data_IF_977815044475
#
_entry.id   IF_977815044475
#
_cell.length_a   1.000
_cell.length_b   1.000
_cell.length_c   1.000
_cell.angle_alpha   90.00
_cell.angle_beta   90.00
_cell.angle_gamma   90.00
#
_symmetry.space_group_name_H-M   'P 1'
#
loop_
_entity.id
_entity.type
_entity.pdbx_description
1 polymer ?
#
# COMPACT_ATOMS: atom_id res chain seq x y z
N UNK A 1 -55.79 -38.27 11.02
CA UNK A 1 -54.66 -37.43 11.55
C UNK A 1 -53.54 -38.00 11.93
N UNK A 2 -52.95 -39.30 11.47
CA UNK A 2 -51.60 -39.51 11.39
C UNK A 2 -50.77 -38.85 10.61
N UNK A 3 -51.28 -38.36 8.89
CA UNK A 3 -50.47 -38.08 7.92
C UNK A 3 -50.39 -36.82 8.25
N UNK A 4 -51.28 -35.89 8.88
CA UNK A 4 -51.43 -34.58 9.24
C UNK A 4 -50.36 -33.89 9.88
N UNK A 5 -50.14 -34.90 10.96
CA UNK A 5 -48.79 -35.11 11.87
C UNK A 5 -47.31 -35.19 11.62
N UNK A 6 -47.11 -36.55 10.90
CA UNK A 6 -46.23 -36.47 10.08
C UNK A 6 -45.33 -35.27 9.22
N UNK A 7 -46.85 -34.76 7.99
CA UNK A 7 -46.49 -33.32 7.53
C UNK A 7 -45.91 -32.23 7.95
N UNK A 8 -46.63 -32.24 9.33
CA UNK A 8 -46.45 -30.61 9.72
C UNK A 8 -44.94 -31.20 10.77
N UNK A 9 -44.21 -32.26 11.08
CA UNK A 9 -43.14 -32.64 11.85
C UNK A 9 -41.96 -32.78 10.67
N UNK A 10 -42.52 -32.89 9.60
CA UNK A 10 -41.35 -32.73 8.61
C UNK A 10 -41.16 -31.51 8.14
N UNK A 11 -42.74 -30.60 7.61
CA UNK A 11 -42.06 -28.78 7.66
C UNK A 11 -41.33 -28.13 9.06
N UNK A 12 -41.96 -28.57 10.17
CA UNK A 12 -40.80 -27.94 11.15
C UNK A 12 -39.62 -28.48 11.60
N UNK A 13 -39.47 -29.46 11.39
CA UNK A 13 -37.23 -30.01 10.83
C UNK A 13 -36.86 -29.08 9.57
N UNK A 14 -37.38 -28.77 8.89
CA UNK A 14 -37.06 -28.16 7.83
C UNK A 14 -36.63 -26.53 8.21
N UNK A 15 -37.67 -26.00 8.90
CA UNK A 15 -37.48 -24.79 9.43
C UNK A 15 -36.03 -24.55 10.20
N UNK A 16 -35.97 -25.77 11.23
CA UNK A 16 -34.55 -25.71 12.14
C UNK A 16 -33.40 -26.00 11.20
N UNK A 17 -32.92 -26.24 9.70
CA UNK A 17 -32.11 -26.56 9.06
C UNK A 17 -31.62 -25.51 8.48
N UNK A 18 -31.83 -23.99 9.33
CA UNK A 18 -31.50 -23.22 9.66
C UNK A 18 -29.83 -23.00 9.61
N UNK A 19 -29.24 -22.11 8.30
CA UNK A 19 -28.04 -21.77 7.86
C UNK A 19 -26.95 -21.82 9.21
N UNK A 20 -26.04 -23.22 8.96
CA UNK A 20 -24.95 -22.77 10.06
C UNK A 20 -24.28 -21.61 9.68
N UNK A 21 -24.45 -20.95 10.73
CA UNK A 21 -23.29 -19.82 11.29
C UNK A 21 -22.26 -19.91 10.35
N UNK A 22 -21.88 -18.90 9.17
CA UNK A 22 -20.50 -19.01 8.83
C UNK A 22 -19.89 -19.18 10.03
N UNK A 23 -19.03 -19.80 10.60
CA UNK A 23 -17.96 -19.46 11.93
C UNK A 23 -17.17 -18.36 11.34
N UNK A 24 -17.22 -17.21 12.32
CA UNK A 24 -16.29 -16.39 11.61
C UNK A 24 -14.50 -16.93 12.31
N UNK A 25 -13.48 -16.37 11.65
CA UNK A 25 -12.50 -16.90 11.84
C UNK A 25 -12.02 -15.72 13.45
N UNK A 26 -11.90 -16.92 14.34
CA UNK A 26 -11.92 -16.56 15.67
C UNK A 26 -10.57 -16.90 15.76
N UNK A 27 -9.29 -15.48 15.60
CA UNK A 27 -7.75 -15.73 16.09
C UNK A 27 -8.14 -16.75 17.43
N UNK A 28 -6.74 -17.59 17.03
CA UNK A 28 -6.35 -18.64 18.61
C UNK A 28 -5.81 -17.45 19.47
N UNK A 29 -5.24 -16.45 19.43
CA UNK A 29 -4.99 -15.63 19.78
C UNK A 29 -5.28 -13.96 19.96
N UNK A 30 -5.82 -13.49 20.68
CA UNK A 30 -6.01 -12.12 20.40
C UNK A 30 -4.48 -11.41 21.49
N UNK A 31 -3.95 -11.28 20.76
CA UNK A 31 -2.61 -10.27 21.84
C UNK A 31 -3.63 -9.33 22.15
N UNK A 32 -3.68 -8.92 23.50
CA UNK A 32 -3.59 -7.40 23.98
C UNK A 32 -2.94 -6.51 23.55
N UNK A 33 -3.07 -5.66 22.44
CA UNK A 33 -2.75 -4.13 22.43
C UNK A 33 -2.21 -3.41 23.25
N UNK A 34 -0.78 -3.91 23.91
CA UNK A 34 -0.17 -2.63 25.07
C UNK A 34 -0.34 -1.52 24.66
N UNK A 35 -1.06 -0.60 24.53
CA UNK A 35 -1.25 0.85 24.13
C UNK A 35 0.09 1.27 24.90
N UNK A 36 0.70 1.15 23.72
CA UNK A 36 2.28 2.59 23.61
C UNK A 36 1.76 3.59 22.92
N UNK A 37 1.71 4.40 23.84
CA UNK A 37 1.77 5.59 23.81
C UNK A 37 2.80 5.97 23.74
N UNK A 38 3.81 7.12 22.71
CA UNK A 38 4.60 7.52 22.63
C UNK A 38 4.21 8.95 22.34
N UNK A 39 4.51 10.46 22.77
CA UNK A 39 4.32 11.43 22.47
C UNK A 39 5.28 12.16 21.42
N UNK A 40 5.15 12.47 20.48
CA UNK A 40 6.49 12.72 19.24
C UNK A 40 6.00 14.93 19.32
N UNK A 41 6.97 15.94 19.42
CA UNK A 41 6.69 17.07 20.07
C UNK A 41 6.19 17.04 18.27
N UNK A 42 5.56 17.78 17.76
CA UNK A 42 4.95 18.12 16.49
C UNK A 42 3.29 17.38 15.87
N UNK A 43 2.96 18.37 14.42
CA UNK A 43 1.75 17.96 14.12
C UNK A 43 1.91 17.15 13.65
N UNK A 44 1.07 16.12 12.79
CA UNK A 44 1.84 15.37 12.29
C UNK A 44 0.37 16.28 10.54
N UNK A 45 0.88 16.38 9.42
CA UNK A 45 0.41 17.53 8.44
C UNK A 45 0.06 16.55 7.38
N UNK A 46 0.49 14.96 7.25
CA UNK A 46 0.05 14.43 6.14
C UNK A 46 -0.02 12.77 6.67
N UNK A 47 -0.57 11.81 6.22
CA UNK A 47 -0.97 10.24 6.47
C UNK A 47 -0.87 10.11 5.58
N UNK A 48 -0.34 8.86 5.49
CA UNK A 48 0.08 7.84 3.99
C UNK A 48 -0.46 6.27 4.71
N UNK A 49 -0.58 5.35 4.15
CA UNK A 49 -0.99 3.85 5.00
C UNK A 49 -0.07 3.33 5.64
N UNK A 50 1.50 3.47 5.81
CA UNK A 50 2.56 2.90 6.47
C UNK A 50 3.67 3.76 7.15
N UNK A 51 2.63 5.33 8.14
CA UNK A 51 2.84 6.52 8.77
C UNK A 51 2.48 7.74 8.14
N UNK A 52 3.12 8.89 8.85
CA UNK A 52 3.04 10.09 8.55
C UNK A 52 4.14 11.19 8.01
N UNK A 53 3.72 12.36 7.59
CA UNK A 53 4.80 13.61 7.87
C UNK A 53 4.47 14.54 8.27
N UNK A 54 5.35 14.53 9.82
CA UNK A 54 5.45 15.72 10.41
C UNK A 54 5.74 17.00 10.28
N UNK A 55 5.08 18.09 11.12
CA UNK A 55 5.21 19.76 10.43
C UNK A 55 6.91 20.20 10.55
N UNK A 56 7.59 19.35 11.11
CA UNK A 56 8.67 19.47 11.55
C UNK A 56 10.00 19.03 10.36
N UNK A 57 9.22 18.36 9.18
CA UNK A 57 9.32 17.54 8.05
C UNK A 57 10.02 16.16 7.86
N UNK A 58 9.89 15.75 9.34
CA UNK A 58 10.15 14.74 9.38
C UNK A 58 9.32 13.27 9.50
N UNK A 59 9.28 12.16 9.52
CA UNK A 59 8.06 11.28 9.20
C UNK A 59 8.32 10.34 10.46
N UNK A 60 7.02 9.84 10.57
CA UNK A 60 6.35 8.73 11.66
C UNK A 60 6.45 7.31 10.82
N UNK A 61 7.31 6.58 10.98
CA UNK A 61 7.16 5.23 10.29
C UNK A 61 6.48 4.06 11.75
N UNK A 62 6.43 2.99 10.99
CA UNK A 62 7.19 1.75 12.46
C UNK A 62 7.23 1.75 13.47
N UNK A 63 8.66 2.59 13.34
CA UNK A 63 9.57 2.76 14.32
C UNK A 63 9.79 4.05 15.12
N UNK A 64 8.60 4.44 15.26
CA UNK A 64 8.62 5.66 15.26
C UNK A 64 9.00 6.83 14.75
N UNK A 65 9.14 7.86 15.50
CA UNK A 65 9.49 9.41 14.90
C UNK A 65 11.32 8.88 14.05
N UNK A 66 11.25 9.45 13.06
CA UNK A 66 12.39 9.61 12.19
C UNK A 66 13.75 10.80 12.18
N UNK A 67 15.02 10.36 12.26
CA UNK A 67 15.39 11.60 11.93
C UNK A 67 16.17 11.95 10.95
N UNK A 68 15.18 11.78 9.65
CA UNK A 68 15.27 11.86 8.69
C UNK A 68 14.68 12.78 8.09
N UNK A 69 14.64 14.25 7.57
CA UNK A 69 14.17 14.88 7.22
C UNK A 69 13.79 14.73 5.62
N UNK A 70 12.50 15.02 5.24
CA UNK A 70 11.93 14.81 3.74
C UNK A 70 12.35 15.73 2.91
N UNK A 71 12.39 16.62 3.22
CA UNK A 71 12.45 18.22 2.85
C UNK A 71 11.19 18.80 2.29
N UNK A 72 11.60 20.45 2.03
CA UNK A 72 10.07 20.80 1.72
C UNK A 72 9.63 20.65 0.72
N UNK A 73 8.52 20.60 1.07
CA UNK A 73 6.88 19.97 -0.08
C UNK A 73 6.95 18.59 -0.35
N UNK A 74 7.79 17.70 0.36
CA UNK A 74 7.84 16.01 0.37
C UNK A 74 6.78 15.71 1.58
N UNK A 75 5.89 14.82 1.09
CA UNK A 75 5.44 14.10 1.86
C UNK A 75 5.58 12.46 2.24
N UNK A 76 5.58 11.84 3.24
CA UNK A 76 5.92 10.61 3.62
C UNK A 76 5.09 9.56 2.71
N UNK A 77 5.80 8.79 1.80
CA UNK A 77 4.61 7.51 1.32
C UNK A 77 5.18 5.73 2.12
N UNK A 78 6.15 5.76 2.31
CA UNK A 78 6.28 4.18 2.40
C UNK A 78 7.79 4.14 3.07
N UNK A 79 7.86 3.35 3.71
CA UNK A 79 9.63 2.46 4.04
C UNK A 79 9.53 1.42 3.48
N UNK A 80 10.74 1.23 2.82
CA UNK A 80 10.64 -0.06 1.70
C UNK A 80 12.04 -0.24 2.14
N UNK A 81 12.98 -1.25 2.81
CA UNK A 81 14.29 -1.54 2.87
C UNK A 81 15.07 -1.20 3.63
N UNK A 82 16.02 -0.10 3.01
CA UNK A 82 16.93 0.21 3.11
C UNK A 82 16.42 2.38 2.78
N UNK A 83 15.09 1.86 2.18
CA UNK A 83 14.74 3.60 1.87
C UNK A 83 13.39 3.94 2.49
N UNK A 84 13.49 5.21 2.20
CA UNK A 84 12.51 6.00 2.61
C UNK A 84 11.74 6.62 1.20
N UNK A 85 10.56 6.78 1.01
CA UNK A 85 10.16 7.11 -0.49
C UNK A 85 8.92 8.30 0.20
N UNK A 86 9.50 9.03 -0.37
CA UNK A 86 8.76 10.67 -0.32
C UNK A 86 8.58 11.23 -1.46
N UNK A 87 6.89 11.51 -1.61
CA UNK A 87 6.57 12.32 -2.75
C UNK A 87 6.53 13.41 -2.85
N UNK A 88 5.90 14.51 -3.76
CA UNK A 88 5.64 15.74 -3.99
C UNK A 88 4.41 15.76 -4.44
N UNK A 89 3.43 16.87 -4.28
CA UNK A 89 2.61 17.35 -5.28
C UNK A 89 2.68 17.65 -6.59
N UNK A 90 4.24 17.91 -6.72
CA UNK A 90 4.42 18.21 -8.17
C UNK A 90 4.68 17.05 -8.83
N UNK A 91 4.44 15.62 -8.54
CA UNK A 91 4.66 14.40 -9.00
C UNK A 91 6.04 14.15 -8.97
N UNK A 92 6.87 14.45 -8.32
CA UNK A 92 8.47 13.99 -7.88
C UNK A 92 8.41 12.60 -6.90
N UNK A 93 8.65 11.80 -7.03
CA UNK A 93 9.12 10.54 -6.40
C UNK A 93 10.48 10.89 -5.89
N UNK A 94 10.78 10.89 -4.59
CA UNK A 94 12.03 10.83 -3.28
C UNK A 94 12.52 9.56 -3.17
N UNK A 95 13.54 9.21 -3.21
CA UNK A 95 13.75 7.72 -2.40
C UNK A 95 15.44 8.59 -1.76
N UNK A 96 15.05 7.95 -0.46
CA UNK A 96 16.18 8.08 0.58
C UNK A 96 16.56 7.12 0.88
N UNK A 97 18.04 7.01 1.32
CA UNK A 97 19.12 6.13 1.94
C UNK A 97 18.99 6.61 3.33
N UNK A 98 18.46 5.44 4.30
CA UNK A 98 17.92 5.44 5.64
C UNK A 98 19.46 5.47 6.48
N UNK A 99 20.41 4.87 5.88
CA UNK A 99 21.90 4.97 6.43
C UNK A 99 22.29 5.99 6.49
N UNK A 100 22.33 6.90 5.42
CA UNK A 100 22.73 7.89 5.06
C UNK A 100 22.31 9.18 5.27
N UNK A 101 20.72 9.14 5.29
CA UNK A 101 19.91 10.20 5.37
C UNK A 101 19.38 11.25 4.39
N UNK A 102 20.37 10.59 3.07
CA UNK A 102 20.36 11.46 2.00
C UNK A 102 19.50 10.85 0.83
N UNK A 103 19.03 11.91 -0.63
CA UNK A 103 18.48 11.49 -1.61
C UNK A 103 19.38 11.15 -2.49
N UNK A 104 19.16 9.51 -2.65
CA UNK A 104 19.31 8.61 -3.55
C UNK A 104 19.33 8.70 -5.06
N UNK A 105 17.87 9.07 -5.10
CA UNK A 105 17.56 9.08 -6.31
C UNK A 105 16.28 10.34 -6.59
N UNK A 106 16.01 11.46 -7.45
CA UNK A 106 14.88 11.85 -7.41
C UNK A 106 14.07 11.94 -8.77
N UNK A 107 12.86 11.19 -8.64
CA UNK A 107 12.16 10.87 -10.26
C UNK A 107 11.06 11.62 -10.30
N UNK A 108 11.34 12.65 -11.44
CA UNK A 108 10.29 13.27 -12.20
C UNK A 108 8.81 12.77 -13.01
N UNK A 109 8.26 12.26 -11.75
CA UNK A 109 6.70 11.33 -12.60
C UNK A 109 5.54 12.30 -13.19
N UNK A 110 5.52 13.68 -12.87
CA UNK A 110 4.70 14.68 -13.15
C UNK A 110 3.77 14.36 -12.76
N UNK A 111 2.83 14.00 -11.69
CA UNK A 111 1.41 13.25 -11.26
C UNK A 111 2.06 12.56 -10.36
N UNK A 112 1.25 13.31 -9.14
CA UNK A 112 1.41 13.13 -7.37
C UNK A 112 1.56 11.23 -7.18
N UNK A 113 2.56 10.46 -6.58
CA UNK A 113 2.52 9.48 -6.16
C UNK A 113 1.58 9.68 -5.03
N UNK A 114 0.27 8.41 -5.19
CA UNK A 114 0.07 8.11 -3.75
C UNK A 114 0.74 6.84 -2.74
N UNK A 115 1.00 5.55 -4.04
CA UNK A 115 1.60 4.81 -3.03
C UNK A 115 2.95 4.29 -3.84
N UNK A 116 4.37 3.74 -3.55
CA UNK A 116 5.25 3.52 -4.17
C UNK A 116 6.15 2.12 -3.10
N UNK A 117 6.87 1.52 -3.40
CA UNK A 117 7.54 0.28 -2.93
C UNK A 117 8.77 0.04 -3.76
N UNK A 118 9.89 -0.09 -3.20
CA UNK A 118 11.36 -0.73 -3.66
C UNK A 118 12.14 -1.62 -3.29
N UNK A 119 12.06 -2.42 -4.21
CA UNK A 119 13.04 -3.72 -4.08
C UNK A 119 14.15 -4.09 -5.13
N UNK A 120 15.28 -4.46 -4.34
CA UNK A 120 16.27 -4.85 -5.32
C UNK A 120 16.53 -3.62 -6.58
N UNK A 121 16.37 -2.75 -6.08
CA UNK A 121 17.04 -1.61 -7.06
C UNK A 121 15.77 -1.21 -8.31
N UNK A 122 14.11 -2.02 -8.24
CA UNK A 122 13.26 -1.16 -8.62
C UNK A 122 12.11 -0.72 -8.06
N UNK A 123 11.34 0.33 -8.55
CA UNK A 123 10.47 1.41 -7.95
C UNK A 123 9.39 0.99 -8.33
N UNK A 124 8.75 0.08 -7.58
CA UNK A 124 6.87 -0.10 -7.58
C UNK A 124 5.96 1.36 -7.72
N UNK A 125 5.16 1.95 -8.16
CA UNK A 125 4.32 3.03 -7.77
C UNK A 125 3.15 3.12 -8.46
N UNK A 126 2.26 3.64 -8.05
CA UNK A 126 0.98 4.02 -8.06
C UNK A 126 0.83 5.72 -8.40
N UNK A 127 0.12 6.52 -8.91
CA UNK A 127 -0.01 7.53 -9.45
C UNK A 127 -1.82 8.27 -8.82
N UNK A 128 -1.99 9.44 -8.58
CA UNK A 128 -3.63 9.65 -8.02
C UNK A 128 -4.21 9.52 -9.12
N UNK A 129 -3.80 9.50 -10.33
CA UNK A 129 -4.41 9.49 -11.51
C UNK A 129 -4.61 8.05 -12.06
N UNK A 130 -4.54 7.02 -11.14
CA UNK A 130 -4.90 5.51 -11.92
C UNK A 130 -3.36 4.87 -12.45
N UNK A 131 -2.52 5.73 -12.73
CA UNK A 131 -1.51 5.48 -14.08
C UNK A 131 -0.13 4.38 -12.97
N UNK A 132 0.21 3.79 -13.08
CA UNK A 132 1.19 3.28 -12.42
C UNK A 132 2.47 2.55 -13.35
N UNK A 133 3.58 2.24 -12.88
CA UNK A 133 4.65 2.02 -13.47
C UNK A 133 5.49 1.21 -12.58
N UNK A 134 7.12 1.13 -13.06
CA UNK A 134 7.94 0.42 -13.07
C UNK A 134 9.47 0.65 -13.16
N UNK A 135 10.17 1.62 -12.43
CA UNK A 135 11.55 2.69 -12.89
C UNK A 135 12.81 1.52 -11.76
N UNK A 136 13.14 1.39 -12.79
CA UNK A 136 14.96 0.68 -12.74
C UNK A 136 16.16 1.70 -12.08
N UNK A 137 16.12 2.29 -10.63
CA UNK A 137 17.07 2.77 -10.28
C UNK A 137 18.60 2.78 -11.13
N UNK A 138 19.34 1.93 -11.51
CA UNK A 138 20.11 1.42 -12.15
C UNK A 138 19.45 1.80 -13.81
N UNK A 139 20.70 2.48 -14.42
CA UNK A 139 20.14 3.22 -15.75
C UNK A 139 19.00 3.84 -15.57
N UNK A 140 18.63 4.56 -14.70
CA UNK A 140 17.24 5.28 -14.72
C UNK A 140 16.64 5.32 -15.62
N UNK A 141 15.90 4.01 -15.40
CA UNK A 141 14.73 4.00 -17.08
C UNK A 141 13.05 3.60 -16.69
N UNK A 142 12.23 3.74 -16.64
CA UNK A 142 11.02 3.05 -17.13
C UNK A 142 11.24 2.21 -17.57
N UNK A 143 10.75 0.43 -16.71
CA UNK A 143 10.08 -0.79 -17.27
C UNK A 143 8.89 -0.60 -17.96
N UNK A 144 8.06 -0.15 -17.12
CA UNK A 144 6.58 0.04 -17.54
C UNK A 144 6.06 1.34 -17.37
N UNK A 145 5.31 1.34 -17.88
CA UNK A 145 4.31 2.79 -17.34
C UNK A 145 3.08 2.69 -17.97
N UNK A 146 1.90 2.43 -17.57
CA UNK A 146 0.21 2.21 -18.11
C UNK A 146 -0.23 2.90 -17.11
N UNK A 147 -2.18 2.91 -17.66
CA UNK A 147 -3.16 3.89 -16.81
C UNK A 147 -4.08 2.30 -16.42
N UNK A 148 -5.17 2.47 -15.42
CA UNK A 148 -5.89 1.85 -15.35
C UNK A 148 -7.20 2.75 -15.45
N UNK A 149 -8.03 2.38 -15.20
CA UNK A 149 -9.54 2.73 -15.75
C UNK A 149 -9.17 4.42 -14.96
N UNK A 150 -9.85 5.66 -15.26
CA UNK A 150 -9.99 7.16 -14.79
C UNK A 150 -10.15 6.87 -13.16
N UNK A 151 -9.93 6.88 -12.11
CA UNK A 151 -9.97 7.40 -10.65
C UNK A 151 -8.93 8.39 -10.09
N UNK A 152 -9.01 9.09 -9.41
CA UNK A 152 -8.21 9.99 -8.82
C UNK A 152 -8.40 9.73 -6.95
N UNK A 153 -7.35 9.80 -6.60
CA UNK A 153 -7.16 9.60 -5.22
C UNK A 153 -7.17 10.90 -4.60
N UNK A 154 -7.85 10.99 -3.43
CA UNK A 154 -7.91 12.16 -2.50
C UNK A 154 -6.73 12.17 -1.83
N UNK A 155 -6.40 11.01 -1.47
CA UNK A 155 -4.87 10.59 0.20
C UNK A 155 -4.15 9.84 -0.57
N UNK A 156 -2.74 9.92 0.24
CA UNK A 156 -1.96 8.45 -0.33
C UNK A 156 -2.17 7.51 0.92
N UNK A 157 -3.72 7.25 1.70
CA UNK A 157 -3.73 5.90 2.17
C UNK A 157 -3.48 4.36 1.11
N UNK A 158 -3.45 4.73 -0.07
CA UNK A 158 -3.44 3.50 -1.07
C UNK A 158 -2.31 2.46 -0.69
N UNK A 159 -3.22 1.16 -0.79
CA UNK A 159 -2.36 0.17 -0.64
C UNK A 159 -0.89 0.02 -1.24
N UNK A 160 0.47 -0.34 -0.76
CA UNK A 160 1.41 0.14 -1.54
C UNK A 160 1.84 -1.19 -2.45
N UNK A 161 2.24 -1.13 -3.82
CA UNK A 161 2.61 -2.43 -4.39
C UNK A 161 3.35 -3.09 -3.87
N UNK A 162 3.30 -4.74 -4.12
CA UNK A 162 3.77 -5.63 -3.51
C UNK A 162 4.85 -6.40 -4.70
N UNK A 163 6.32 -6.92 -4.30
CA UNK A 163 7.15 -7.80 -4.57
C UNK A 163 7.01 -9.29 -4.58
N UNK A 164 6.48 -9.78 -5.01
CA UNK A 164 6.67 -11.38 -4.98
C UNK A 164 7.04 -12.19 -5.64
N UNK A 165 8.68 -12.55 -5.73
CA UNK A 165 9.47 -13.20 -6.35
C UNK A 165 9.93 -11.98 -7.87
N UNK A 166 9.49 -12.37 -9.32
CA UNK A 166 9.54 -11.68 -10.13
C UNK A 166 8.18 -11.09 -10.74
N UNK A 167 6.98 -11.16 -9.63
CA UNK A 167 6.24 -10.47 -9.67
C UNK A 167 6.29 -9.31 -8.86
N UNK A 168 5.25 -8.00 -9.09
CA UNK A 168 4.51 -7.16 -8.95
C UNK A 168 3.27 -7.14 -8.66
N UNK A 169 2.81 -7.46 -7.63
CA UNK A 169 1.09 -6.80 -7.23
C UNK A 169 1.08 -5.06 -6.99
N UNK A 170 0.12 -4.51 -8.25
CA UNK A 170 -0.07 -3.12 -7.76
C UNK A 170 -1.66 -2.76 -7.49
N UNK A 171 -1.47 -2.50 -6.22
CA UNK A 171 -3.36 -2.72 -6.09
C UNK A 171 -3.49 -1.21 -6.62
N UNK A 172 -4.22 -1.37 -7.34
CA UNK A 172 -5.03 0.42 -8.40
C UNK A 172 -5.96 1.16 -7.82
N UNK A 173 -6.26 1.91 -8.13
CA UNK A 173 -7.44 2.80 -7.34
C UNK A 173 -9.18 2.75 -7.54
N UNK A 174 -9.32 1.60 -8.83
CA UNK A 174 -10.29 1.64 -8.97
C UNK A 174 -10.82 0.06 -8.33
N UNK A 175 -9.88 -0.17 -7.80
CA UNK A 175 -10.03 -1.98 -6.93
C UNK A 175 -9.54 -2.65 -7.82
N UNK A 176 -8.77 -2.79 -8.53
CA UNK A 176 -8.32 -3.77 -9.33
C UNK A 176 -7.02 -4.21 -9.07
N UNK A 177 -6.21 -5.43 -8.93
CA UNK A 177 -4.98 -5.80 -8.72
C UNK A 177 -4.16 -5.77 -10.44
N UNK A 178 -3.21 -5.14 -10.61
CA UNK A 178 -2.56 -5.44 -10.98
C UNK A 178 -1.59 -6.55 -11.36
N UNK A 179 -0.84 -6.84 -12.35
CA UNK A 179 0.26 -7.71 -12.30
C UNK A 179 1.00 -7.56 -12.86
N UNK A 180 2.73 -7.19 -12.77
CA UNK A 180 3.48 -6.93 -13.51
C UNK A 180 4.72 -8.14 -13.52
N UNK A 181 4.69 -8.88 -14.38
CA UNK A 181 6.18 -9.61 -14.21
C UNK A 181 7.58 -8.68 -14.96
N UNK A 182 8.49 -8.69 -13.50
CA UNK A 182 9.91 -8.22 -13.89
C UNK A 182 11.20 -9.06 -14.06
N UNK A 183 10.78 -9.98 -14.03
CA UNK A 183 11.87 -11.53 -14.30
C UNK A 183 13.11 -10.94 -15.15
N UNK A 184 12.95 -10.14 -16.36
CA UNK A 184 13.18 -9.92 -17.57
C UNK A 184 13.19 -8.07 -17.37
N UNK A 185 14.42 -7.26 -17.01
CA UNK A 185 13.89 -6.12 -16.60
C UNK A 185 13.94 -5.14 -18.33
N UNK A 186 14.02 -6.07 -19.62
CA UNK A 186 13.93 -5.42 -20.88
C UNK A 186 12.65 -6.13 -21.65
N UNK A 187 12.09 -7.48 -20.74
CA UNK A 187 10.79 -7.29 -21.44
C UNK A 187 9.54 -7.30 -20.40
N UNK A 188 9.85 -6.49 -19.32
CA UNK A 188 8.45 -6.46 -18.01
C UNK A 188 7.69 -5.99 -18.76
N UNK A 189 6.18 -6.54 -18.25
CA UNK A 189 4.71 -7.10 -19.07
C UNK A 189 3.57 -6.52 -17.89
N UNK A 190 3.07 -6.23 -18.18
CA UNK A 190 1.50 -7.00 -17.37
C UNK A 190 0.97 -8.17 -17.64
N UNK A 191 0.84 -8.89 -17.23
CA UNK A 191 0.59 -9.77 -17.23
C UNK A 191 -0.73 -10.63 -16.67
#
# INVERSE_FOLDING_TARGET
>A
MKALSLTLFTLAALLFSGCSSKKYFEPEQTYSASSASSSYGGSIVDLSRDGGTLESGQYVGKDGVSSITLGEGYRFINESGQYVLAGSVDGNLKVIDKKTKEAVRVIALKVPVVSATVKNGLIAYVLNNNSFGIYQMAGNRKLVESRSETTFAIDTRAASPMFIDSLVVMPMLDGKLIIVNVADSDNAKVV
#
